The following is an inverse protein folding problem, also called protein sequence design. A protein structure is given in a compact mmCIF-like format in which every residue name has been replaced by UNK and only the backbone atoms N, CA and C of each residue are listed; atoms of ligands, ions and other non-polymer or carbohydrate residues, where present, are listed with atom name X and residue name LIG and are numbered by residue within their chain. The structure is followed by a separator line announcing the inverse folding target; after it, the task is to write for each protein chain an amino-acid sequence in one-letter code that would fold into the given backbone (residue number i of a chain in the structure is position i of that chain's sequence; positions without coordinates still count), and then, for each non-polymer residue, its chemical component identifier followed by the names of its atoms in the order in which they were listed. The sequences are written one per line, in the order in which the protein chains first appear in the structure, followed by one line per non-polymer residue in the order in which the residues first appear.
data_IF_600158709684
#
_entry.id   IF_600158709684
#
_cell.length_a   1.000
_cell.length_b   1.000
_cell.length_c   1.000
_cell.angle_alpha   90.00
_cell.angle_beta   90.00
_cell.angle_gamma   90.00
#
_symmetry.space_group_name_H-M   'P 1'
#
loop_
_entity.id
_entity.type
_entity.pdbx_description
1 polymer ?
#
# COMPACT_ATOMS: atom_id res chain seq x y z
N UNK A 1 27.60 -8.64 9.28
CA UNK A 1 26.98 -8.10 7.62
C UNK A 1 25.49 -7.04 8.46
N UNK A 2 25.88 -5.90 7.91
CA UNK A 2 25.05 -4.47 8.43
C UNK A 2 23.55 -4.82 8.42
N UNK A 3 22.53 -4.99 9.55
CA UNK A 3 21.30 -4.94 9.07
C UNK A 3 21.22 -3.46 8.36
N UNK A 4 19.54 -4.14 6.87
CA UNK A 4 19.67 -2.77 6.29
C UNK A 4 19.11 -1.98 7.36
N UNK A 5 19.47 -0.34 6.77
CA UNK A 5 18.52 0.61 7.85
C UNK A 5 16.71 0.41 7.94
N UNK A 6 16.20 0.37 8.75
CA UNK A 6 14.97 0.35 8.83
C UNK A 6 14.22 -1.48 9.16
N UNK A 7 15.16 -2.28 9.05
CA UNK A 7 14.68 -3.93 9.07
C UNK A 7 14.07 -3.56 10.67
N UNK A 8 13.07 -3.59 11.01
CA UNK A 8 12.26 -4.06 12.09
C UNK A 8 12.03 -5.81 12.10
N UNK A 9 12.39 -6.71 13.03
CA UNK A 9 11.90 -7.92 13.12
C UNK A 9 10.84 -8.34 13.54
N UNK A 10 10.24 -7.18 14.71
CA UNK A 10 8.94 -7.20 15.32
C UNK A 10 7.44 -7.94 14.23
N UNK A 11 7.92 -7.45 12.90
CA UNK A 11 6.99 -7.50 11.98
C UNK A 11 6.69 -8.88 11.71
N UNK A 12 7.38 -10.08 11.67
CA UNK A 12 7.23 -11.19 11.15
C UNK A 12 7.23 -12.09 12.22
N UNK A 13 5.98 -13.06 12.23
CA UNK A 13 6.08 -13.79 10.23
C UNK A 13 4.92 -12.46 10.47
N UNK A 14 4.74 -11.96 9.12
CA UNK A 14 3.34 -11.68 8.32
C UNK A 14 3.28 -12.67 7.11
N UNK A 15 1.59 -12.24 6.85
CA UNK A 15 0.93 -13.02 5.83
C UNK A 15 1.41 -12.07 4.55
N UNK A 16 1.78 -12.29 3.41
CA UNK A 16 2.25 -11.57 2.26
C UNK A 16 0.94 -12.44 0.71
N UNK A 17 0.88 -12.15 0.05
CA UNK A 17 -0.10 -12.25 -1.43
C UNK A 17 0.66 -13.73 -1.83
N UNK A 18 0.01 -14.51 -2.24
CA UNK A 18 -0.13 -15.61 -2.54
C UNK A 18 0.44 -15.11 -4.21
N UNK A 19 1.50 -16.27 -4.86
CA UNK A 19 1.86 -16.23 -5.68
C UNK A 19 1.22 -16.85 -6.84
N UNK A 20 0.48 -15.97 -7.79
CA UNK A 20 0.21 -16.22 -8.92
C UNK A 20 0.05 -18.05 -9.58
N UNK A 21 -1.02 -18.46 -9.77
CA UNK A 21 -0.91 -20.41 -10.06
C UNK A 21 -1.07 -21.22 -8.84
N UNK A 22 -0.77 -20.72 -7.62
CA UNK A 22 -1.15 -21.64 -6.60
C UNK A 22 -2.51 -22.13 -6.20
N UNK A 23 -2.36 -23.07 -6.04
CA UNK A 23 -3.73 -24.04 -5.46
C UNK A 23 -4.29 -23.07 -4.12
N UNK A 24 -5.87 -22.94 -4.23
CA UNK A 24 -6.48 -22.22 -2.93
C UNK A 24 -6.19 -23.06 -2.06
N UNK A 25 -6.80 -22.21 -0.52
CA UNK A 25 -6.32 -22.91 0.51
C UNK A 25 -5.22 -23.11 1.48
N UNK A 26 -4.10 -22.10 0.65
CA UNK A 26 -3.03 -21.91 1.10
C UNK A 26 -2.72 -20.49 1.55
N UNK A 27 -1.71 -20.06 2.47
CA UNK A 27 -1.05 -18.94 2.79
C UNK A 27 0.09 -18.96 2.47
N UNK A 28 0.97 -17.82 1.71
CA UNK A 28 2.20 -17.48 1.78
C UNK A 28 2.89 -16.57 3.20
N UNK A 29 3.71 -17.12 4.26
CA UNK A 29 4.05 -16.14 5.09
C UNK A 29 5.55 -16.03 5.20
N UNK A 30 5.51 -14.64 5.05
CA UNK A 30 7.03 -13.81 5.14
C UNK A 30 7.66 -13.46 6.63
N UNK A 31 9.21 -14.66 6.38
CA UNK A 31 9.69 -14.81 8.04
C UNK A 31 10.86 -13.64 7.50
N UNK A 32 11.43 -13.23 8.94
CA UNK A 32 13.09 -13.01 9.07
C UNK A 32 13.75 -14.17 9.44
N UNK A 33 15.16 -14.14 8.95
CA UNK A 33 16.00 -14.80 9.22
C UNK A 33 16.59 -14.40 10.68
N UNK A 34 16.66 -15.38 11.92
CA UNK A 34 17.13 -14.98 12.99
C UNK A 34 18.54 -14.33 13.41
N UNK A 35 18.88 -13.74 14.14
CA UNK A 35 19.94 -12.99 14.70
C UNK A 35 21.61 -13.80 14.63
N UNK A 36 21.42 -15.34 14.64
CA UNK A 36 22.61 -16.02 14.62
C UNK A 36 22.83 -16.72 13.03
N UNK A 37 21.46 -16.27 12.28
CA UNK A 37 22.02 -16.67 10.61
C UNK A 37 22.51 -15.67 10.21
N UNK A 38 23.64 -16.35 8.89
CA UNK A 38 24.38 -15.89 7.89
C UNK A 38 24.08 -15.01 7.39
N UNK A 39 22.53 -14.97 7.24
CA UNK A 39 21.83 -14.10 6.30
C UNK A 39 20.52 -13.51 7.20
N UNK A 40 20.75 -13.07 8.18
CA UNK A 40 20.23 -11.83 9.58
C UNK A 40 20.34 -10.89 8.87
N UNK A 41 18.51 -10.38 8.58
CA UNK A 41 17.86 -9.09 8.05
C UNK A 41 17.51 -9.10 6.85
N UNK A 42 17.78 -10.49 6.49
CA UNK A 42 16.91 -11.03 5.23
C UNK A 42 15.74 -11.73 5.16
N UNK A 43 14.37 -11.34 4.45
CA UNK A 43 13.55 -12.77 4.53
C UNK A 43 12.94 -13.52 3.89
N UNK A 44 12.33 -14.38 4.09
CA UNK A 44 12.51 -16.02 2.79
C UNK A 44 10.70 -15.90 2.96
N UNK A 45 10.03 -16.73 2.21
CA UNK A 45 8.73 -17.18 2.34
C UNK A 45 8.68 -18.61 2.51
N UNK A 46 7.83 -18.81 3.32
CA UNK A 46 7.24 -20.20 3.84
C UNK A 46 5.70 -20.15 3.56
N UNK A 47 5.36 -21.70 3.04
CA UNK A 47 3.99 -21.59 2.73
C UNK A 47 3.30 -22.44 4.04
N UNK A 48 2.22 -22.38 4.14
CA UNK A 48 1.18 -23.27 4.99
C UNK A 48 0.11 -23.53 5.07
N UNK A 49 -1.28 -24.61 4.97
CA UNK A 49 -2.63 -24.88 4.61
C UNK A 49 -3.16 -24.47 5.47
N UNK A 50 -4.31 -23.88 5.03
CA UNK A 50 -5.56 -23.34 5.63
C UNK A 50 -6.00 -24.54 6.75
N UNK A 51 -5.98 -25.78 6.34
CA UNK A 51 -6.11 -26.77 7.24
C UNK A 51 -5.21 -26.96 8.19
N UNK A 52 -4.18 -26.50 8.05
CA UNK A 52 -2.82 -26.51 9.47
C UNK A 52 -1.93 -28.01 9.47
N UNK A 53 -2.82 -28.94 8.26
CA UNK A 53 -1.87 -30.22 7.92
C UNK A 53 -0.68 -30.04 7.32
N UNK A 54 -0.11 -28.93 6.60
CA UNK A 54 1.18 -28.61 6.02
C UNK A 54 1.36 -27.48 6.38
N UNK A 55 2.55 -27.38 7.13
CA UNK A 55 3.30 -25.88 7.51
C UNK A 55 5.17 -25.97 6.85
N UNK A 56 5.20 -24.58 6.94
CA UNK A 56 6.63 -24.48 6.67
C UNK A 56 7.17 -24.70 5.29
N UNK A 57 6.16 -25.15 4.00
CA UNK A 57 6.66 -25.91 3.26
C UNK A 57 7.66 -24.49 2.50
N UNK A 58 9.43 -25.04 1.61
CA UNK A 58 10.50 -23.80 1.35
C UNK A 58 9.60 -23.61 -0.23
N UNK A 59 8.45 -24.00 -0.95
CA UNK A 59 8.84 -23.28 -2.37
C UNK A 59 6.97 -23.87 -3.08
N UNK A 60 6.41 -23.08 -4.19
CA UNK A 60 5.45 -23.47 -4.80
C UNK A 60 5.39 -24.52 -4.93
N UNK A 61 6.27 -24.78 -5.41
CA UNK A 61 6.28 -26.36 -6.25
C UNK A 61 5.86 -27.22 -4.88
N UNK A 62 6.63 -27.42 -3.81
CA UNK A 62 6.12 -28.55 -2.79
C UNK A 62 4.95 -27.85 -2.11
N UNK A 63 4.03 -26.78 -2.43
CA UNK A 63 2.77 -26.59 -2.25
C UNK A 63 1.82 -27.66 -3.15
N UNK A 64 1.78 -27.59 -4.52
CA UNK A 64 1.29 -27.69 -5.07
C UNK A 64 1.63 -29.52 -5.01
N UNK A 65 2.88 -30.18 -5.06
CA UNK A 65 2.52 -32.18 -4.51
C UNK A 65 1.93 -32.02 -3.34
N UNK A 66 2.22 -31.15 -2.22
CA UNK A 66 1.41 -31.03 -1.01
C UNK A 66 0.03 -30.98 -1.25
N UNK A 67 -0.72 -29.91 -1.66
CA UNK A 67 -1.95 -30.45 -2.64
C UNK A 67 -2.24 -31.14 -3.48
N UNK A 68 -1.70 -31.96 -4.07
CA UNK A 68 -2.57 -33.47 -4.63
C UNK A 68 -2.38 -34.29 -3.72
N UNK A 69 -0.94 -34.70 -2.59
CA UNK A 69 -1.26 -35.74 -1.72
C UNK A 69 -2.69 -35.60 -0.66
N UNK A 70 -2.72 -34.00 -0.46
CA UNK A 70 -3.82 -33.55 0.54
C UNK A 70 -5.10 -34.38 -0.46
N UNK A 71 -5.48 -33.89 -1.72
CA UNK A 71 -6.71 -34.26 -2.22
C UNK A 71 -6.23 -35.85 -2.93
N UNK A 72 -5.62 -36.99 -2.52
CA UNK A 72 -5.20 -37.75 -3.38
C UNK A 72 -5.40 -37.72 -4.70
N UNK A 73 -4.75 -37.05 -5.19
CA UNK A 73 -4.71 -36.77 -6.83
C UNK A 73 -3.35 -37.72 -7.24
N UNK A 74 -3.55 -38.54 -8.60
CA UNK A 74 -2.38 -39.27 -8.70
C UNK A 74 -1.21 -37.80 -9.13
N UNK A 75 -0.32 -38.41 -9.31
CA UNK A 75 1.28 -38.43 -9.72
C UNK A 75 1.32 -37.43 -11.20
N UNK A 76 0.54 -37.62 -12.32
CA UNK A 76 0.24 -37.21 -13.32
C UNK A 76 -0.30 -35.81 -12.79
N UNK A 77 -1.41 -35.75 -12.33
CA UNK A 77 -2.08 -34.53 -12.02
C UNK A 77 -1.29 -33.64 -11.23
N UNK A 78 -0.40 -33.96 -10.34
CA UNK A 78 0.94 -33.27 -9.80
C UNK A 78 1.64 -32.53 -11.24
N UNK A 79 2.36 -33.13 -11.54
CA UNK A 79 2.96 -32.80 -13.24
C UNK A 79 2.53 -31.72 -13.89
N UNK A 80 0.76 -31.67 -14.31
CA UNK A 80 -0.18 -30.53 -14.41
C UNK A 80 0.14 -29.45 -14.16
N UNK A 81 -0.05 -29.38 -12.38
CA UNK A 81 -0.56 -28.21 -12.02
C UNK A 81 1.00 -27.45 -11.99
N UNK A 82 2.08 -28.17 -12.20
CA UNK A 82 3.51 -27.72 -12.01
C UNK A 82 3.40 -26.92 -13.12
N UNK A 83 3.16 -27.78 -14.66
CA UNK A 83 3.28 -27.06 -15.90
C UNK A 83 2.38 -25.97 -16.08
N UNK A 84 1.08 -26.02 -15.03
CA UNK A 84 0.75 -25.06 -15.43
C UNK A 84 1.26 -23.63 -14.79
N UNK A 85 1.47 -24.09 -13.46
CA UNK A 85 1.74 -22.47 -12.48
C UNK A 85 3.31 -22.26 -13.44
N UNK A 86 3.66 -22.82 -13.82
CA UNK A 86 5.26 -22.49 -14.97
C UNK A 86 4.71 -21.54 -15.62
N UNK A 87 3.40 -21.94 -16.49
CA UNK A 87 3.18 -21.03 -17.45
C UNK A 87 2.46 -19.81 -16.93
N UNK A 88 1.57 -20.06 -16.41
CA UNK A 88 1.24 -18.22 -15.40
C UNK A 88 2.36 -17.60 -14.74
N UNK A 89 3.36 -18.25 -14.15
CA UNK A 89 4.48 -17.61 -13.87
C UNK A 89 5.02 -17.03 -15.00
N UNK A 90 5.34 -17.49 -16.14
CA UNK A 90 6.19 -16.98 -17.40
C UNK A 90 5.22 -16.07 -18.00
N UNK A 91 3.69 -16.01 -18.22
CA UNK A 91 2.95 -14.97 -18.39
C UNK A 91 3.21 -13.96 -17.75
N UNK A 92 3.20 -13.69 -16.30
CA UNK A 92 3.04 -12.82 -15.43
C UNK A 92 4.56 -12.17 -15.28
N UNK A 93 5.53 -12.84 -15.48
CA UNK A 93 7.15 -12.03 -15.93
C UNK A 93 6.96 -11.77 -17.11
N UNK A 94 6.44 -12.13 -18.26
CA UNK A 94 6.40 -11.34 -19.23
C UNK A 94 5.53 -9.70 -19.47
N UNK A 95 4.09 -9.88 -18.49
CA UNK A 95 3.67 -9.08 -18.34
C UNK A 95 3.94 -7.82 -17.24
N UNK A 96 4.80 -7.79 -16.37
CA UNK A 96 6.03 -7.51 -15.71
C UNK A 96 6.56 -6.56 -16.59
N UNK A 97 7.27 -7.65 -17.32
CA UNK A 97 8.70 -6.79 -18.22
C UNK A 97 8.23 -5.79 -19.35
N UNK A 98 6.77 -6.28 -19.80
CA UNK A 98 6.12 -5.00 -21.08
C UNK A 98 5.78 -4.50 -19.78
N UNK A 99 5.14 -4.04 -18.70
CA UNK A 99 4.76 -2.75 -18.15
C UNK A 99 6.17 -2.40 -17.52
N UNK A 100 7.67 -2.55 -16.93
CA UNK A 100 8.35 -2.38 -16.80
C UNK A 100 9.22 -1.50 -17.81
N UNK A 101 9.18 -2.04 -18.71
CA UNK A 101 9.72 -1.64 -19.77
C UNK A 101 8.45 -0.40 -20.74
N UNK A 102 7.66 -0.58 -20.63
CA UNK A 102 6.97 0.72 -20.80
C UNK A 102 7.00 2.15 -19.66
N UNK A 103 7.63 1.66 -18.65
CA UNK A 103 7.58 2.70 -17.81
C UNK A 103 9.40 3.09 -17.50
N UNK A 104 9.86 2.98 -18.89
CA UNK A 104 11.30 2.87 -19.24
C UNK A 104 12.22 2.40 -18.77
N UNK A 105 11.95 1.09 -17.67
CA UNK A 105 13.01 0.00 -16.69
C UNK A 105 13.16 -0.75 -18.01
N UNK A 106 14.02 -0.65 -18.95
CA UNK A 106 14.58 -1.64 -19.68
C UNK A 106 15.41 -2.31 -18.94
N UNK A 107 15.93 -3.16 -19.97
CA UNK A 107 17.57 -3.76 -19.97
C UNK A 107 18.48 -2.74 -20.29
N UNK A 108 19.70 -2.60 -19.93
CA UNK A 108 20.50 -2.23 -20.71
C UNK A 108 20.92 -1.94 -21.76
N UNK A 109 21.23 -3.35 -22.88
CA UNK A 109 21.12 -3.00 -24.03
C UNK A 109 20.08 -2.27 -24.63
N UNK A 110 19.15 -2.84 -24.39
CA UNK A 110 17.39 -2.55 -25.28
C UNK A 110 17.58 -0.95 -24.48
N UNK A 111 17.93 -0.62 -23.70
CA UNK A 111 17.58 0.87 -23.22
C UNK A 111 18.24 1.48 -24.36
N UNK A 112 19.84 1.54 -24.50
CA UNK A 112 20.96 2.31 -25.53
C UNK A 112 20.26 1.79 -26.94
N UNK A 113 19.72 1.06 -27.18
CA UNK A 113 19.41 0.84 -28.62
C UNK A 113 18.15 1.84 -28.78
N UNK A 114 17.30 1.62 -28.01
CA UNK A 114 16.06 2.78 -28.32
C UNK A 114 16.10 3.98 -28.06
N UNK A 115 17.14 4.19 -27.14
CA UNK A 115 17.82 5.81 -27.19
C UNK A 115 18.18 6.38 -28.40
N UNK A 116 19.24 5.02 -29.07
CA UNK A 116 19.75 5.77 -30.04
C UNK A 116 18.61 5.59 -31.54
N UNK A 117 17.71 5.38 -31.44
CA UNK A 117 16.37 4.97 -31.97
C UNK A 117 16.06 6.37 -32.44
N UNK A 118 15.81 6.59 -31.13
CA UNK A 118 14.85 8.35 -31.01
C UNK A 118 16.25 9.25 -31.64
N UNK A 119 17.38 9.45 -31.22
CA UNK A 119 18.74 10.22 -31.41
C UNK A 119 19.44 10.06 -32.96
N UNK A 120 18.70 8.86 -33.60
CA UNK A 120 19.07 9.22 -35.41
C UNK A 120 18.25 10.06 -35.48
N UNK A 121 16.79 10.02 -35.14
CA UNK A 121 15.60 10.91 -35.66
C UNK A 121 15.75 12.37 -35.20
N UNK A 122 15.66 12.87 -34.25
CA UNK A 122 15.45 14.03 -33.56
C UNK A 122 16.35 14.80 -32.84
N UNK A 123 18.15 13.74 -32.37
CA UNK A 123 18.97 14.08 -31.69
C UNK A 123 18.47 14.18 -30.34
N UNK A 124 19.97 14.63 -30.15
CA UNK A 124 20.04 14.44 -27.95
C UNK A 124 18.23 15.26 -27.32
N UNK A 125 17.50 14.39 -26.79
CA UNK A 125 16.41 14.97 -25.97
C UNK A 125 17.06 16.71 -25.28
N UNK A 126 16.41 17.43 -25.10
CA UNK A 126 16.86 18.68 -23.52
C UNK A 126 16.02 18.88 -23.18
N UNK A 127 16.12 19.67 -22.07
CA UNK A 127 15.29 20.19 -20.74
C UNK A 127 14.35 20.41 -21.47
N UNK A 128 14.32 21.85 -21.80
CA UNK A 128 13.50 23.07 -22.78
C UNK A 128 12.85 22.50 -23.35
N UNK A 129 13.13 21.49 -24.20
CA UNK A 129 11.99 21.09 -25.21
C UNK A 129 10.88 20.06 -24.40
N UNK A 130 11.29 19.32 -23.61
CA UNK A 130 10.31 18.85 -22.86
C UNK A 130 9.80 19.49 -21.59
N UNK A 131 10.14 20.55 -21.17
CA UNK A 131 9.26 21.35 -20.45
C UNK A 131 8.49 22.01 -21.20
N UNK A 132 8.31 21.94 -22.77
CA UNK A 132 7.15 22.68 -23.52
C UNK A 132 6.58 21.17 -24.03
N UNK A 133 6.62 20.47 -23.69
CA UNK A 133 5.25 19.31 -24.12
C UNK A 133 3.95 19.36 -23.20
N UNK A 134 2.81 19.52 -24.30
CA UNK A 134 1.93 19.60 -23.91
C UNK A 134 1.43 18.41 -22.44
N UNK A 135 0.63 19.12 -21.73
CA UNK A 135 -0.45 18.80 -20.52
C UNK A 135 0.62 18.01 -19.71
N UNK A 136 2.12 18.46 -19.50
CA UNK A 136 2.97 18.25 -19.04
C UNK A 136 3.53 19.03 -17.88
N UNK A 137 3.86 18.80 -16.45
CA UNK A 137 4.27 19.19 -15.40
C UNK A 137 5.59 18.86 -15.16
N UNK A 138 6.45 20.57 -15.16
CA UNK A 138 8.12 20.14 -14.28
C UNK A 138 7.89 20.70 -13.38
N UNK A 139 8.75 20.05 -12.58
CA UNK A 139 8.91 19.97 -11.19
C UNK A 139 10.77 20.13 -10.92
N UNK A 140 11.56 21.25 -10.29
CA UNK A 140 12.89 21.85 -9.96
C UNK A 140 12.79 21.24 -8.22
N UNK A 141 13.67 20.66 -8.04
CA UNK A 141 13.57 20.35 -6.58
C UNK A 141 15.42 20.46 -6.55
N UNK A 142 15.62 21.40 -5.51
CA UNK A 142 16.71 21.99 -4.99
C UNK A 142 17.27 21.42 -4.08
N UNK A 143 18.56 20.86 -3.96
CA UNK A 143 19.61 19.76 -2.62
C UNK A 143 20.18 20.47 -2.11
N UNK A 144 20.25 21.63 -0.84
CA UNK A 144 21.35 21.93 -0.02
C UNK A 144 22.31 21.23 0.46
N UNK A 145 22.25 20.02 0.24
CA UNK A 145 23.00 18.76 0.42
C UNK A 145 24.27 18.62 -0.29
N UNK A 146 23.70 18.66 -1.81
CA UNK A 146 24.85 18.87 -2.87
C UNK A 146 24.99 20.30 -3.76
N UNK A 147 24.05 21.21 -3.62
CA UNK A 147 23.84 21.96 -3.66
C UNK A 147 23.19 21.93 -5.88
N UNK A 148 22.58 20.79 -5.80
CA UNK A 148 22.01 20.50 -7.52
C UNK A 148 20.65 21.05 -7.28
N UNK A 149 20.07 21.23 -8.36
CA UNK A 149 18.57 20.64 -9.02
C UNK A 149 18.31 19.86 -9.52
N UNK A 150 17.33 19.15 -9.31
CA UNK A 150 16.99 18.03 -9.79
C UNK A 150 15.46 18.49 -10.61
N UNK A 151 15.37 17.56 -11.85
CA UNK A 151 14.47 18.35 -12.58
C UNK A 151 13.37 16.35 -12.85
N UNK A 152 12.08 17.12 -12.30
CA UNK A 152 11.08 15.64 -12.43
C UNK A 152 9.98 16.62 -14.06
N UNK A 153 10.26 15.42 -15.04
CA UNK A 153 9.03 15.24 -16.11
C UNK A 153 7.83 14.54 -15.36
N UNK A 154 6.29 15.25 -15.44
CA UNK A 154 5.53 14.16 -15.17
C UNK A 154 4.53 14.43 -16.07
N UNK A 155 4.56 13.19 -16.73
CA UNK A 155 3.59 13.10 -18.24
C UNK A 155 2.03 13.03 -17.71
N UNK A 156 0.72 13.22 -19.05
CA UNK A 156 -0.43 13.28 -18.91
C UNK A 156 -1.14 12.09 -17.93
N UNK A 157 -0.15 10.99 -17.66
CA UNK A 157 -0.45 9.98 -17.00
C UNK A 157 0.10 9.97 -15.83
N UNK A 158 0.83 10.64 -15.30
CA UNK A 158 1.16 10.81 -14.17
C UNK A 158 2.68 10.11 -13.96
N UNK A 159 3.20 9.69 -14.73
CA UNK A 159 4.47 9.23 -14.87
C UNK A 159 5.76 9.99 -14.47
N UNK A 160 6.51 9.67 -13.64
CA UNK A 160 7.37 11.07 -13.24
C UNK A 160 9.01 10.32 -14.27
N UNK A 161 9.43 10.96 -15.07
CA UNK A 161 10.96 11.43 -15.25
C UNK A 161 11.85 11.80 -14.89
N UNK A 162 12.62 11.12 -14.27
CA UNK A 162 14.26 12.13 -13.90
C UNK A 162 15.24 12.39 -14.34
N UNK A 163 15.37 11.41 -15.64
CA UNK A 163 16.18 10.90 -16.08
C UNK A 163 15.77 11.20 -17.87
N UNK A 164 16.45 12.08 -18.87
CA UNK A 164 16.46 12.36 -19.91
C UNK A 164 16.11 10.87 -20.86
N UNK A 165 17.71 10.42 -20.70
CA UNK A 165 17.76 9.43 -21.32
C UNK A 165 16.92 8.34 -21.29
N UNK A 166 15.82 8.16 -19.88
CA UNK A 166 14.95 7.17 -19.84
C UNK A 166 13.52 7.12 -21.14
N UNK A 167 13.29 9.03 -21.20
CA UNK A 167 12.37 9.14 -21.80
C UNK A 167 13.04 9.20 -23.34
N UNK A 168 13.92 9.46 -23.70
CA UNK A 168 14.46 8.83 -24.95
C UNK A 168 14.33 7.31 -24.96
N UNK A 169 14.24 6.57 -24.58
CA UNK A 169 14.13 5.29 -24.71
C UNK A 169 12.90 4.64 -24.41
N UNK A 170 11.85 5.54 -23.81
CA UNK A 170 10.62 5.43 -24.16
C UNK A 170 10.37 5.85 -25.44
N UNK A 171 10.34 7.06 -25.94
CA UNK A 171 9.88 7.35 -27.68
C UNK A 171 10.64 6.67 -28.15
N UNK A 172 11.81 6.21 -28.14
CA UNK A 172 12.56 4.83 -29.36
C UNK A 172 11.80 3.94 -28.77
N UNK A 173 11.20 3.44 -28.00
CA UNK A 173 10.22 1.82 -28.19
C UNK A 173 8.69 2.31 -28.89
N UNK A 174 8.59 3.55 -29.13
CA UNK A 174 6.84 4.12 -29.06
C UNK A 174 7.31 4.53 -30.65
N UNK A 175 8.49 4.55 -31.20
CA UNK A 175 8.86 5.40 -32.43
C UNK A 175 8.82 3.68 -33.44
N UNK A 176 9.70 2.79 -32.52
CA UNK A 176 9.69 1.33 -33.57
C UNK A 176 8.15 0.66 -33.10
N UNK A 177 7.43 0.67 -32.91
CA UNK A 177 6.01 0.12 -32.58
C UNK A 177 5.23 0.96 -33.46
N UNK A 178 5.72 1.78 -34.64
CA UNK A 178 4.68 2.76 -35.29
C UNK A 178 4.15 3.98 -34.31
N UNK A 179 4.00 4.45 -33.37
CA UNK A 179 3.53 5.86 -32.88
C UNK A 179 4.65 6.84 -33.20
N UNK A 180 5.59 6.62 -34.52
CA UNK A 180 6.33 7.86 -34.45
C UNK A 180 6.09 9.57 -35.07
N UNK A 181 5.20 9.68 -35.50
CA UNK A 181 4.48 10.32 -36.44
C UNK A 181 3.99 11.75 -34.95
N UNK A 182 3.37 11.10 -34.54
CA UNK A 182 2.82 11.57 -32.71
C UNK A 182 4.21 12.01 -32.28
N UNK A 183 4.55 11.70 -31.97
CA UNK A 183 6.03 11.67 -30.73
C UNK A 183 6.93 12.92 -32.15
N UNK A 184 6.70 12.99 -32.90
CA UNK A 184 7.19 13.74 -34.35
C UNK A 184 6.88 14.93 -34.29
N UNK A 185 5.53 15.34 -34.17
CA UNK A 185 4.94 16.38 -34.05
C UNK A 185 4.69 17.13 -32.84
N UNK A 186 4.89 16.38 -31.56
CA UNK A 186 5.11 16.71 -30.12
C UNK A 186 6.49 17.39 -30.00
N UNK A 187 7.25 16.72 -30.31
CA UNK A 187 8.98 17.27 -30.44
C UNK A 187 8.94 18.61 -30.86
N UNK A 188 8.74 18.51 -32.59
CA UNK A 188 8.66 19.87 -33.23
C UNK A 188 7.86 20.80 -32.82
N UNK A 189 6.67 20.54 -32.29
CA UNK A 189 5.96 22.18 -31.64
C UNK A 189 6.60 22.63 -30.20
N UNK A 190 7.27 21.72 -29.38
CA UNK A 190 7.45 21.85 -28.08
C UNK A 190 9.15 22.83 -28.48
N UNK A 191 9.98 21.93 -30.17
CA UNK A 191 11.10 22.49 -29.99
C UNK A 191 11.13 23.82 -30.34
N UNK A 192 10.01 24.31 -30.90
CA UNK A 192 9.54 25.42 -31.62
C UNK A 192 9.24 26.81 -30.90
N UNK A 193 8.77 26.06 -29.59
CA UNK A 193 8.89 26.89 -27.89
C UNK A 193 9.44 27.12 -27.27
N UNK A 194 10.87 26.03 -27.07
CA UNK A 194 11.66 26.16 -26.43
C UNK A 194 12.53 27.06 -26.05
N UNK A 195 12.02 27.91 -24.47
CA UNK A 195 13.54 28.70 -24.19
C UNK A 195 14.26 27.99 -23.50
N UNK A 196 15.47 28.50 -23.16
CA UNK A 196 16.32 28.01 -22.48
C UNK A 196 16.55 29.25 -20.86
N UNK A 197 16.07 30.35 -21.31
CA UNK A 197 16.13 31.19 -19.85
C UNK A 197 15.08 30.80 -19.42
N UNK A 198 13.60 30.96 -19.93
CA UNK A 198 12.53 30.30 -19.05
C UNK A 198 12.65 29.07 -18.14
N UNK A 199 12.90 27.93 -19.19
CA UNK A 199 13.57 26.79 -18.71
C UNK A 199 14.43 26.79 -17.24
N UNK A 200 15.52 27.92 -17.27
CA UNK A 200 16.50 28.54 -15.98
C UNK A 200 15.82 29.43 -14.96
N UNK A 201 14.84 29.90 -15.10
CA UNK A 201 14.13 30.60 -14.13
C UNK A 201 13.54 29.50 -13.20
N UNK A 202 13.11 28.13 -13.69
CA UNK A 202 12.42 26.88 -12.63
C UNK A 202 13.76 26.54 -11.50
N UNK A 203 15.39 26.19 -12.21
CA UNK A 203 16.58 26.00 -11.25
C UNK A 203 16.82 27.14 -10.38
N UNK A 204 16.95 28.86 -10.82
CA UNK A 204 16.79 29.67 -9.88
C UNK A 204 15.92 29.59 -8.58
N UNK A 205 14.38 29.60 -9.31
CA UNK A 205 13.63 29.32 -8.34
C UNK A 205 13.37 28.66 -7.03
N UNK A 206 13.84 27.13 -7.11
CA UNK A 206 13.77 26.19 -6.93
C UNK A 206 15.21 26.80 -6.07
N UNK A 207 16.34 26.90 -6.42
CA UNK A 207 17.42 27.40 -5.20
C UNK A 207 17.25 28.61 -4.29
N UNK A 208 16.52 29.52 -4.90
CA UNK A 208 16.34 30.81 -3.50
C UNK A 208 14.56 30.32 -2.80
N UNK A 209 14.12 29.13 -3.49
CA UNK A 209 12.91 28.81 -2.36
C UNK A 209 13.90 27.66 -1.34
N UNK A 210 14.91 27.22 -1.64
CA UNK A 210 15.91 26.49 -0.95
C UNK A 210 15.02 25.29 -0.90
N UNK A 211 13.85 24.73 -2.10
CA UNK A 211 12.80 24.02 -2.07
C UNK A 211 12.67 23.35 -3.63
N UNK A 212 10.83 23.24 -3.25
CA UNK A 212 10.55 23.02 -5.18
C UNK A 212 9.89 24.42 -5.68
N UNK A 213 10.27 24.35 -6.96
CA UNK A 213 9.44 24.78 -7.96
C UNK A 213 8.64 24.09 -9.07
N UNK A 214 7.78 24.07 -9.21
CA UNK A 214 6.64 23.69 -10.11
C UNK A 214 6.12 24.31 -11.32
N UNK A 215 5.63 23.89 -12.86
CA UNK A 215 4.92 24.82 -13.41
C UNK A 215 4.41 23.26 -13.74
N UNK A 216 2.98 23.79 -14.02
CA UNK A 216 2.07 22.81 -14.40
C UNK A 216 1.86 23.51 -15.95
N UNK A 217 1.28 22.23 -16.46
CA UNK A 217 0.80 22.07 -18.39
C UNK A 217 0.00 23.11 -18.54
N UNK A 218 -0.75 24.42 -17.70
CA UNK A 218 -1.43 25.28 -18.00
C UNK A 218 -0.38 26.82 -18.16
N UNK A 219 0.64 26.47 -17.36
CA UNK A 219 1.96 27.31 -17.34
C UNK A 219 1.76 27.81 -15.54
N UNK A 220 1.15 27.50 -15.17
CA UNK A 220 1.02 27.94 -13.62
C UNK A 220 2.14 27.41 -12.87
N UNK A 221 2.43 29.05 -11.99
CA UNK A 221 3.75 27.87 -11.25
C UNK A 221 3.45 28.23 -9.86
N UNK A 222 3.60 27.09 -9.20
CA UNK A 222 4.31 27.30 -7.05
C UNK A 222 5.08 27.26 -7.07
N UNK A 223 5.59 27.34 -5.84
CA UNK A 223 6.99 27.39 -4.90
C UNK A 223 6.32 26.77 -3.75
N UNK A 224 7.04 25.97 -3.38
CA UNK A 224 7.19 25.37 -2.26
C UNK A 224 8.93 24.99 -1.25
N UNK A 225 8.66 25.85 0.16
CA UNK A 225 9.94 26.11 0.81
C UNK A 225 9.81 24.56 1.64
N UNK A 226 11.27 24.48 1.82
CA UNK A 226 11.60 23.01 2.63
C UNK A 226 10.88 22.60 3.73
N UNK A 227 10.97 23.80 4.38
CA UNK A 227 10.54 23.62 5.87
C UNK A 227 8.69 22.83 5.73
N UNK A 228 8.35 23.88 4.86
CA UNK A 228 6.87 23.16 4.17
C UNK A 228 6.88 21.60 3.82
N UNK A 229 7.40 21.61 3.19
CA UNK A 229 7.63 20.31 2.53
C UNK A 229 7.95 19.27 3.27
N UNK A 230 8.94 19.42 4.49
CA UNK A 230 9.46 18.75 5.22
C UNK A 230 8.17 18.78 6.80
N UNK A 231 7.24 19.81 6.39
CA UNK A 231 6.21 19.57 7.23
C UNK A 231 5.01 18.72 6.68
N UNK A 232 4.58 18.71 5.53
CA UNK A 232 3.50 17.96 4.74
C UNK A 232 4.42 16.64 4.84
N UNK A 233 5.49 16.20 4.55
CA UNK A 233 6.02 15.03 4.75
C UNK A 233 5.79 14.48 5.76
N UNK A 234 6.29 15.48 7.32
CA UNK A 234 5.80 14.93 8.84
C UNK A 234 4.40 14.67 8.64
N UNK A 235 3.65 15.61 8.36
CA UNK A 235 2.18 15.74 8.60
C UNK A 235 1.45 14.05 7.46
N UNK A 236 2.36 13.56 6.18
CA UNK A 236 1.46 12.52 5.45
C UNK A 236 2.37 11.14 6.47
N UNK A 237 3.61 10.90 6.76
CA UNK A 237 3.57 10.26 7.77
C UNK A 237 3.17 10.19 9.07
N UNK A 238 2.48 10.58 9.28
CA UNK A 238 1.38 10.80 10.47
C UNK A 238 0.68 10.29 9.62
N UNK A 239 0.04 10.73 8.97
CA UNK A 239 -1.45 10.49 8.77
C UNK A 239 -1.54 8.77 8.02
N UNK A 240 0.05 8.37 7.34
CA UNK A 240 -0.02 6.65 7.08
C UNK A 240 0.08 6.04 7.99
N UNK A 241 0.70 6.74 9.08
CA UNK A 241 0.80 5.99 10.46
C UNK A 241 -0.91 5.87 11.12
N UNK A 242 -1.37 6.69 11.21
CA UNK A 242 -2.90 6.62 11.56
C UNK A 242 -3.83 6.04 10.89
N UNK A 243 -3.49 5.83 9.05
CA UNK A 243 -4.61 5.16 8.23
C UNK A 243 -3.61 3.63 8.12
N UNK A 244 -2.46 3.20 8.58
CA UNK A 244 -2.01 2.30 8.73
C UNK A 244 -2.67 1.85 9.94
N UNK A 245 -3.04 2.55 10.83
CA UNK A 245 -3.61 2.20 12.23
C UNK A 245 -5.44 2.61 11.71
N UNK A 246 -5.52 2.68 10.93
CA UNK A 246 -7.30 2.51 10.50
C UNK A 246 -7.23 1.34 9.98
N UNK A 247 -8.48 0.46 10.50
CA UNK A 247 -8.96 -0.91 10.46
C UNK A 247 -9.42 -0.40 8.65
N UNK A 248 -8.54 -1.59 7.61
CA UNK A 248 -9.09 -2.08 6.51
C UNK A 248 -10.39 -1.74 6.10
N UNK A 249 -10.55 -1.20 5.02
CA UNK A 249 -11.98 -1.02 4.52
C UNK A 249 -13.02 -2.02 4.75
N UNK A 250 -12.29 -3.29 4.26
CA UNK A 250 -13.05 -4.59 4.27
C UNK A 250 -13.55 -5.36 6.05
N UNK A 251 -13.31 -4.64 7.06
CA UNK A 251 -13.53 -4.41 8.19
C UNK A 251 -15.06 -3.67 8.48
N UNK A 252 -15.84 -4.44 7.81
CA UNK A 252 -17.27 -4.11 7.85
C UNK A 252 -17.91 -4.25 9.41
N UNK A 253 -17.92 -3.50 9.95
CA UNK A 253 -18.56 -3.45 11.37
C UNK A 253 -19.95 -3.32 10.73
N UNK A 254 -21.08 -4.85 11.13
CA UNK A 254 -22.52 -4.80 10.66
C UNK A 254 -22.96 -3.73 11.47
N UNK A 255 -22.49 -2.71 12.53
CA UNK A 255 -23.04 -1.67 13.37
C UNK A 255 -23.01 -0.30 11.81
N UNK A 256 -22.20 -0.30 10.87
CA UNK A 256 -21.93 0.76 10.18
C UNK A 256 -23.33 0.70 9.30
N UNK A 257 -23.78 -0.54 8.73
CA UNK A 257 -24.18 -0.98 7.56
C UNK A 257 -25.79 -1.19 7.92
N UNK A 258 -25.86 -1.51 9.17
CA UNK A 258 -26.94 -2.33 9.64
C UNK A 258 -27.63 -0.94 10.58
N UNK A 259 -27.08 -0.03 11.48
CA UNK A 259 -27.64 1.02 12.50
C UNK A 259 -28.39 2.29 12.05
N UNK A 260 -28.57 2.07 10.40
CA UNK A 260 -29.95 3.04 10.23
C UNK A 260 -31.43 2.57 10.80
N UNK A 261 -31.22 1.44 11.54
CA UNK A 261 -32.72 0.80 12.01
C UNK A 261 -32.14 -0.07 13.59
N UNK A 262 -33.51 -0.03 14.06
CA UNK A 262 -33.46 -0.28 15.68
C UNK A 262 -33.20 -1.76 15.08
N UNK A 263 -33.37 -2.49 14.11
CA UNK A 263 -33.71 -3.72 13.91
C UNK A 263 -32.59 -4.24 13.04
N UNK A 264 -31.55 -3.53 12.67
CA UNK A 264 -30.47 -3.56 12.11
C UNK A 264 -29.12 -3.95 12.95
N UNK A 265 -29.58 -3.18 14.27
CA UNK A 265 -28.68 -3.28 15.56
C UNK A 265 -28.91 -4.92 16.38
N UNK A 266 -30.09 -4.97 16.48
CA UNK A 266 -30.95 -6.59 17.12
C UNK A 266 -30.08 -7.40 16.07
N UNK A 267 -29.71 -7.87 14.65
CA UNK A 267 -29.63 -8.61 13.87
C UNK A 267 -27.72 -8.36 14.04
N UNK A 268 -27.34 -7.62 14.40
CA UNK A 268 -25.57 -7.53 14.56
C UNK A 268 -25.76 -8.09 15.74
N UNK A 269 -26.52 -7.93 16.84
CA UNK A 269 -26.02 -8.28 18.22
C UNK A 269 -26.30 -10.19 18.62
N UNK A 270 -27.52 -10.63 17.32
CA UNK A 270 -27.60 -11.80 17.16
C UNK A 270 -26.41 -12.30 16.59
N UNK A 271 -26.04 -11.98 15.48
CA UNK A 271 -25.16 -13.01 15.23
C UNK A 271 -23.38 -12.80 15.37
N UNK A 272 -23.10 -11.52 16.51
CA UNK A 272 -21.96 -11.48 17.03
C UNK A 272 -22.43 -12.21 18.33
N UNK A 273 -23.49 -12.37 19.22
CA UNK A 273 -23.51 -13.29 19.58
C UNK A 273 -23.07 -14.95 19.24
N UNK A 274 -23.97 -15.37 18.14
CA UNK A 274 -23.66 -16.67 17.44
C UNK A 274 -21.67 -16.69 17.35
N UNK A 275 -21.19 -16.12 16.38
CA UNK A 275 -19.93 -16.65 16.15
C UNK A 275 -19.13 -16.30 17.48
N UNK A 276 -19.65 -15.50 18.64
CA UNK A 276 -18.64 -15.64 19.72
C UNK A 276 -18.99 -17.43 20.65
N UNK A 277 -20.35 -17.68 20.41
CA UNK A 277 -20.53 -18.94 21.19
C UNK A 277 -20.35 -19.97 20.36
N UNK A 278 -20.85 -20.05 19.16
CA UNK A 278 -20.57 -21.29 18.10
C UNK A 278 -19.00 -21.61 17.48
N UNK A 279 -17.98 -20.03 17.16
CA UNK A 279 -17.03 -20.49 16.82
C UNK A 279 -15.98 -20.06 17.75
N UNK A 280 -16.15 -19.40 18.49
CA UNK A 280 -14.94 -18.93 19.98
C UNK A 280 -15.17 -19.56 21.31
N UNK A 281 -16.41 -20.36 21.17
CA UNK A 281 -16.80 -20.98 22.33
C UNK A 281 -16.83 -19.71 23.89
N UNK A 282 -17.90 -19.10 23.64
CA UNK A 282 -17.94 -18.31 25.04
C UNK A 282 -19.33 -18.79 25.51
N UNK A 283 -19.66 -18.48 26.96
CA UNK A 283 -20.93 -18.80 27.30
C UNK A 283 -22.08 -18.29 26.20
N UNK A 284 -23.22 -18.22 26.22
CA UNK A 284 -24.89 -18.35 25.98
C UNK A 284 -24.75 -16.69 26.22
N UNK A 285 -24.88 -16.46 27.72
CA UNK A 285 -24.96 -15.64 28.66
C UNK A 285 -23.74 -14.34 28.22
N UNK A 286 -23.63 -14.16 27.32
CA UNK A 286 -22.47 -13.26 27.05
C UNK A 286 -22.99 -11.69 27.16
N UNK A 287 -22.59 -10.35 27.92
CA UNK A 287 -22.98 -9.35 27.71
C UNK A 287 -22.46 -8.42 27.00
N UNK A 288 -23.51 -8.21 25.88
CA UNK A 288 -23.20 -7.42 24.76
C UNK A 288 -23.70 -6.12 24.71
N UNK A 289 -23.04 -5.21 24.45
CA UNK A 289 -22.96 -3.44 24.55
C UNK A 289 -23.28 -2.38 23.15
N UNK A 290 -24.29 -2.08 23.00
CA UNK A 290 -24.22 -1.58 21.86
C UNK A 290 -24.19 0.08 21.95
N UNK A 291 -23.41 0.65 21.18
CA UNK A 291 -23.36 1.64 20.82
C UNK A 291 -23.53 2.30 19.61
N UNK A 292 -24.83 3.10 19.63
CA UNK A 292 -26.06 3.46 18.27
C UNK A 292 -26.10 4.97 19.10
N UNK A 293 -25.39 5.91 18.40
CA UNK A 293 -25.92 7.68 18.87
C UNK A 293 -24.23 8.58 19.27
N UNK A 294 -24.06 8.87 18.21
CA UNK A 294 -23.01 9.84 18.35
C UNK A 294 -23.30 11.02 17.58
N UNK A 295 -23.18 12.46 18.25
CA UNK A 295 -24.01 13.74 17.72
C UNK A 295 -23.22 13.94 16.43
N UNK A 296 -23.97 14.36 15.22
CA UNK A 296 -23.79 15.18 13.98
C UNK A 296 -22.45 15.75 13.92
N UNK A 297 -21.40 14.99 13.41
CA UNK A 297 -20.04 15.90 13.08
C UNK A 297 -19.12 15.52 14.15
N UNK A 298 -19.23 14.50 14.78
CA UNK A 298 -18.41 14.36 15.90
C UNK A 298 -17.35 13.59 14.96
N UNK A 299 -16.29 13.61 14.40
CA UNK A 299 -15.08 13.10 13.75
C UNK A 299 -14.90 11.94 14.29
N UNK A 300 -14.91 11.06 15.50
CA UNK A 300 -14.85 9.36 15.83
C UNK A 300 -16.33 9.06 15.79
N UNK A 301 -17.29 9.20 15.62
CA UNK A 301 -18.61 8.92 15.82
C UNK A 301 -18.67 7.39 15.00
N UNK A 302 -17.92 7.38 13.65
CA UNK A 302 -17.65 5.89 12.67
C UNK A 302 -16.97 5.14 14.18
N UNK A 303 -16.07 5.69 14.76
CA UNK A 303 -14.96 4.44 15.09
C UNK A 303 -15.56 4.03 16.55
N UNK A 304 -16.65 4.83 17.00
CA UNK A 304 -17.19 4.61 18.36
C UNK A 304 -18.59 3.45 18.07
N UNK A 305 -19.05 3.80 17.32
CA UNK A 305 -20.50 2.50 16.81
C UNK A 305 -20.05 1.91 16.92
N UNK A 306 -20.58 0.62 17.35
CA UNK A 306 -20.61 -0.90 17.42
C UNK A 306 -20.96 -1.33 18.57
N UNK A 307 -20.44 -3.01 18.27
CA UNK A 307 -21.18 -4.03 19.31
C UNK A 307 -20.13 -4.04 20.26
N UNK A 308 -20.15 -4.07 21.57
CA UNK A 308 -18.97 -4.00 22.35
C UNK A 308 -19.30 -5.59 23.02
N UNK A 309 -18.35 -6.48 23.47
CA UNK A 309 -18.47 -7.06 24.16
C UNK A 309 -17.85 -6.82 25.72
N UNK A 310 -18.50 -7.37 26.75
CA UNK A 310 -18.15 -7.05 28.14
C UNK A 310 -17.40 -8.01 28.61
N UNK A 311 -15.69 -7.55 28.77
CA UNK A 311 -14.56 -8.31 29.16
C UNK A 311 -14.68 -8.84 30.70
N UNK A 312 -13.85 -9.82 30.70
CA UNK A 312 -14.02 -10.59 32.22
C UNK A 312 -13.46 -9.34 33.00
N UNK A 313 -12.35 -8.77 32.65
CA UNK A 313 -11.78 -7.93 33.67
C UNK A 313 -12.48 -6.38 34.07
N UNK A 314 -12.19 -6.07 35.29
CA UNK A 314 -13.22 -4.63 36.06
C UNK A 314 -11.47 -3.61 35.40
N UNK A 315 -12.35 -2.78 35.10
CA UNK A 315 -10.83 -1.27 35.17
C UNK A 315 -11.99 -0.17 35.90
N UNK A 316 -11.43 0.09 37.01
CA UNK A 316 -11.89 1.49 37.87
C UNK A 316 -13.41 0.88 38.61
N UNK A 317 -13.10 -0.47 39.17
CA UNK A 317 -14.75 -1.38 39.83
C UNK A 317 -15.55 -1.20 38.82
N UNK A 318 -15.72 -0.77 37.56
CA UNK A 318 -16.22 -0.96 36.22
C UNK A 318 -16.55 -2.08 35.53
N UNK A 319 -17.43 -2.60 34.76
CA UNK A 319 -17.24 -2.99 33.59
C UNK A 319 -16.28 -3.01 32.45
N UNK A 320 -15.67 -3.42 31.30
CA UNK A 320 -14.60 -3.10 30.62
C UNK A 320 -15.34 -3.50 29.17
N UNK A 321 -15.36 -3.32 28.21
CA UNK A 321 -16.07 -3.75 27.18
C UNK A 321 -14.91 -3.26 26.07
N UNK A 322 -14.71 -4.08 24.83
CA UNK A 322 -13.99 -4.25 23.87
C UNK A 322 -14.90 -4.36 22.64
N UNK A 323 -14.72 -3.67 21.44
CA UNK A 323 -15.59 -3.63 20.39
C UNK A 323 -15.19 -4.67 19.10
N UNK A 324 -16.10 -5.76 18.90
CA UNK A 324 -16.15 -6.43 17.84
C UNK A 324 -16.27 -6.26 16.62
N UNK A 325 -15.34 -6.61 15.86
CA UNK A 325 -15.69 -6.19 14.10
C UNK A 325 -16.13 -7.92 13.40
N UNK A 326 -16.81 -7.39 12.52
CA UNK A 326 -17.03 -8.79 11.98
C UNK A 326 -15.82 -8.76 10.83
N UNK A 327 -15.14 -9.87 10.82
CA UNK A 327 -13.85 -10.36 9.94
C UNK A 327 -14.07 -11.82 8.91
N UNK A 328 -14.92 -11.76 7.54
CA UNK A 328 -15.57 -12.80 7.25
C UNK A 328 -14.04 -13.65 7.03
N UNK A 329 -13.04 -13.11 6.44
CA UNK A 329 -11.68 -14.11 6.36
C UNK A 329 -10.44 -14.52 7.10
N UNK A 330 -11.46 -13.78 8.27
CA UNK A 330 -10.94 -14.42 9.37
C UNK A 330 -11.24 -15.95 9.81
N UNK A 331 -10.77 -16.72 10.48
CA UNK A 331 -10.98 -18.20 11.14
C UNK A 331 -12.28 -18.29 11.70
N UNK A 332 -12.57 -17.53 12.68
CA UNK A 332 -13.64 -17.52 13.46
C UNK A 332 -14.50 -16.53 13.13
N UNK A 333 -14.51 -15.80 12.48
CA UNK A 333 -15.69 -14.63 11.07
C UNK A 333 -15.54 -13.11 12.17
N UNK A 334 -15.02 -13.22 13.58
CA UNK A 334 -15.17 -12.32 14.16
C UNK A 334 -13.64 -12.11 14.97
N UNK A 335 -12.56 -10.67 15.29
CA UNK A 335 -12.24 -10.09 15.51
C UNK A 335 -12.53 -9.12 16.28
N UNK A 336 -11.42 -8.32 17.51
CA UNK A 336 -11.49 -7.57 18.00
C UNK A 336 -10.57 -6.13 17.65
N UNK A 337 -11.15 -4.77 17.67
CA UNK A 337 -10.05 -4.26 16.82
C UNK A 337 -9.64 -3.18 17.46
N UNK A 338 -8.94 -3.30 18.64
CA UNK A 338 -8.41 -2.32 20.09
C UNK A 338 -9.16 -1.31 20.75
N UNK A 339 -10.57 -1.39 19.92
CA UNK A 339 -11.48 -0.02 20.88
C UNK A 339 -11.68 -0.29 22.22
N UNK A 340 -11.11 -0.01 23.25
CA UNK A 340 -11.79 -0.70 24.49
C UNK A 340 -13.07 1.25 25.23
N UNK A 341 -14.06 0.59 25.48
CA UNK A 341 -14.67 1.32 26.19
C UNK A 341 -14.90 1.06 27.79
N UNK A 342 -14.52 2.30 28.31
CA UNK A 342 -13.82 1.94 30.19
C UNK A 342 -14.49 3.14 30.70
N UNK A 343 -14.27 3.22 31.93
CA UNK A 343 -14.17 4.16 33.37
C UNK A 343 -13.49 5.02 33.44
N UNK A 344 -13.76 5.73 33.26
CA UNK A 344 -12.08 6.82 34.21
C UNK A 344 -12.89 7.05 35.46
N UNK A 345 -11.74 7.12 36.36
CA UNK A 345 -12.14 7.17 37.91
C UNK A 345 -11.59 8.78 37.59
N UNK A 346 -10.62 9.62 37.08
CA UNK A 346 -10.03 10.56 37.38
C UNK A 346 -10.91 11.89 36.45
N UNK A 347 -11.35 11.24 35.55
CA UNK A 347 -12.53 12.02 35.15
C UNK A 347 -13.85 12.20 35.15
N UNK A 348 -14.51 10.69 35.75
CA UNK A 348 -15.61 10.60 36.27
C UNK A 348 -16.36 10.36 35.21
N UNK A 349 -16.29 9.75 34.23
CA UNK A 349 -17.06 9.55 32.79
C UNK A 349 -16.18 7.97 31.85
N UNK A 350 -17.62 7.89 31.12
CA UNK A 350 -17.05 7.12 30.41
C UNK A 350 -16.02 7.14 29.34
N UNK A 351 -15.07 6.23 28.67
CA UNK A 351 -13.96 7.07 27.54
C UNK A 351 -13.56 5.44 27.00
N UNK A 352 -13.75 5.84 25.63
CA UNK A 352 -13.00 5.39 24.55
C UNK A 352 -11.39 5.21 24.46
N UNK A 353 -11.01 4.51 24.39
CA UNK A 353 -9.12 4.32 24.11
C UNK A 353 -9.14 3.14 23.22
N UNK A 354 -7.49 3.24 22.98
CA UNK A 354 -7.49 2.23 22.37
C UNK A 354 -6.25 0.92 23.08
N UNK A 355 -6.20 1.12 24.50
CA UNK A 355 -6.00 0.66 25.10
C UNK A 355 -6.25 0.69 26.83
N UNK A 356 -6.42 -0.13 27.88
CA UNK A 356 -7.20 0.05 28.83
C UNK A 356 -6.70 0.51 29.80
N UNK A 357 -6.17 1.73 29.49
CA UNK A 357 -5.35 2.70 31.12
C UNK A 357 -5.94 4.14 30.80
N UNK A 358 -5.60 4.88 32.04
CA UNK A 358 -6.09 5.70 32.13
C UNK A 358 -5.51 6.96 31.53
N UNK A 359 -4.23 6.08 31.08
CA UNK A 359 -3.38 7.66 30.61
C UNK A 359 -3.50 7.37 28.90
N UNK A 360 -4.42 6.60 28.25
CA UNK A 360 -4.65 6.56 27.02
C UNK A 360 -5.46 7.89 25.90
N UNK A 361 -4.49 7.77 25.00
CA UNK A 361 -5.65 9.28 24.48
C UNK A 361 -6.80 8.80 24.29
N UNK A 362 -8.04 9.64 24.57
CA UNK A 362 -9.55 9.11 24.61
C UNK A 362 -10.42 10.00 23.37
N UNK A 363 -10.72 9.26 22.97
CA UNK A 363 -11.84 9.65 22.00
C UNK A 363 -12.97 10.61 22.69
N UNK A 364 -12.63 11.67 22.67
CA UNK A 364 -13.93 13.10 23.60
C UNK A 364 -14.93 13.20 22.52
#
# INVERSE_FOLDING_TARGET
MAVPPGFDASIFPREVPMPLGLPAGWKAIERSYGPSAKSYGMTYIRYSSDCGAYKQLGSAKAVIKAHCEAKKLNKKDSAEFIKEYDRVREEDKKRKETERESRGKMGVEKREASVQIFQDKFGPLVGPVVFCFPGWTTRWEYSPNSYQTHVTYTDTEGTEWKLLKDLEAVFGLRIASGEGDSISKMIQDATARANKEEFAVGARSAREAEGVYEVTATGESSVRKREENLRNWRKKQKLEEIEGSRPSPDLLSWADSSASSEAGVHLAVEEFRKLLCERRKFPSSVDLLVVDGAMEGATFAPRMRGVYYKMQEVFADRPLYQRLVHVPAAHAGIACDGVYMMWSASKNRWQIATAPEESSPSFA
#
